data_IF_722332700843
#
_entry.id   IF_722332700843
#
_cell.length_a   1.000
_cell.length_b   1.000
_cell.length_c   1.000
_cell.angle_alpha   90.00
_cell.angle_beta   90.00
_cell.angle_gamma   90.00
#
_symmetry.space_group_name_H-M   'P 1'
#
loop_
_entity.id
_entity.type
_entity.pdbx_description
1 polymer ?
#
# COMPACT_ATOMS: atom_id res chain seq x y z
N UNK A 1 3.75 -12.47 -1.56
CA UNK A 1 2.73 -13.09 -2.31
C UNK A 1 3.06 -12.15 -3.48
N UNK A 2 3.66 -10.77 -3.49
CA UNK A 2 3.38 -10.71 -4.62
C UNK A 2 4.49 -11.15 -5.87
N UNK A 3 5.87 -11.41 -5.49
CA UNK A 3 6.19 -12.10 -6.57
C UNK A 3 5.69 -13.75 -6.78
N UNK A 4 4.94 -13.93 -5.92
CA UNK A 4 4.25 -15.37 -6.39
C UNK A 4 3.05 -14.94 -7.70
N UNK A 5 2.51 -13.98 -7.87
CA UNK A 5 1.54 -13.32 -8.33
C UNK A 5 1.88 -13.06 -9.49
N UNK A 6 3.65 -12.63 -9.74
CA UNK A 6 4.34 -12.24 -10.90
C UNK A 6 4.42 -13.33 -11.96
N UNK A 7 5.24 -14.28 -11.42
CA UNK A 7 5.64 -15.71 -11.85
C UNK A 7 4.70 -16.70 -12.46
N UNK A 8 3.30 -16.69 -11.34
CA UNK A 8 1.39 -16.91 -11.61
C UNK A 8 0.54 -16.30 -11.71
N UNK A 9 0.81 -15.72 -12.64
CA UNK A 9 -0.60 -14.15 -13.06
C UNK A 9 -2.08 -14.90 -12.90
N UNK A 10 -2.93 -14.40 -12.51
CA UNK A 10 -4.35 -14.91 -12.70
C UNK A 10 -4.90 -15.22 -13.69
N UNK A 11 -5.11 -16.21 -13.77
CA UNK A 11 -5.93 -17.11 -15.20
C UNK A 11 -4.57 -17.61 -15.74
N UNK A 12 -3.47 -17.69 -15.24
CA UNK A 12 -2.56 -18.53 -15.79
C UNK A 12 -1.10 -17.78 -16.89
N UNK A 13 -0.59 -18.58 -17.42
CA UNK A 13 -0.30 -18.18 -18.98
C UNK A 13 -0.56 -19.43 -19.53
N UNK A 14 -0.34 -18.46 -21.28
CA UNK A 14 -0.93 -19.91 -22.23
C UNK A 14 0.28 -20.81 -22.62
N UNK A 15 -0.14 -22.11 -22.66
CA UNK A 15 0.88 -23.07 -22.88
C UNK A 15 1.42 -23.58 -23.98
N UNK A 16 0.92 -22.79 -25.24
CA UNK A 16 1.07 -23.05 -26.66
C UNK A 16 0.99 -21.88 -27.53
N UNK A 17 1.67 -21.69 -28.74
CA UNK A 17 2.06 -20.76 -29.52
C UNK A 17 0.64 -20.87 -31.04
N UNK A 18 -0.12 -19.74 -30.71
CA UNK A 18 -0.81 -19.73 -31.74
C UNK A 18 -0.58 -18.40 -32.53
N UNK A 19 -1.39 -17.98 -33.33
CA UNK A 19 -1.30 -16.70 -34.62
C UNK A 19 -1.82 -15.36 -33.45
N UNK A 20 -2.71 -15.56 -32.84
CA UNK A 20 -3.24 -14.83 -31.65
C UNK A 20 -2.34 -14.66 -30.05
N UNK A 21 -1.69 -15.91 -29.56
CA UNK A 21 -0.99 -16.13 -28.59
C UNK A 21 0.09 -16.51 -28.41
N UNK A 22 1.31 -16.01 -27.57
CA UNK A 22 1.99 -17.24 -27.42
C UNK A 22 2.49 -17.76 -26.06
N UNK A 23 3.03 -18.82 -26.11
CA UNK A 23 3.11 -19.08 -24.97
C UNK A 23 4.18 -18.69 -24.06
N UNK A 24 3.69 -19.13 -22.81
CA UNK A 24 4.63 -18.13 -21.61
C UNK A 24 4.04 -16.90 -21.14
N UNK A 25 3.06 -16.47 -22.38
CA UNK A 25 2.67 -14.84 -22.04
C UNK A 25 1.48 -15.06 -20.93
N UNK A 26 0.71 -13.76 -20.03
CA UNK A 26 -0.01 -14.06 -19.20
C UNK A 26 -1.37 -13.45 -19.79
N UNK A 27 -2.11 -14.98 -19.71
CA UNK A 27 -3.89 -14.96 -20.11
C UNK A 27 -4.40 -13.66 -19.74
N UNK A 28 -3.86 -12.72 -18.30
CA UNK A 28 -4.73 -12.27 -18.31
C UNK A 28 -4.34 -10.62 -18.48
N UNK A 29 -2.44 -10.42 -19.14
CA UNK A 29 -2.56 -9.35 -20.11
C UNK A 29 -3.13 -9.35 -21.50
N UNK A 30 -3.36 -10.24 -22.16
CA UNK A 30 -3.81 -10.79 -23.17
C UNK A 30 -4.85 -10.14 -23.25
N UNK A 31 -6.31 -10.30 -22.16
CA UNK A 31 -7.43 -9.92 -22.38
C UNK A 31 -7.60 -8.42 -21.96
N UNK A 32 -7.05 -8.18 -20.65
CA UNK A 32 -7.29 -6.90 -20.48
C UNK A 32 -6.04 -6.08 -19.75
N UNK A 33 -5.00 -5.68 -21.39
CA UNK A 33 -3.59 -4.94 -21.04
C UNK A 33 -3.85 -3.92 -20.08
N UNK A 34 -4.23 -3.15 -20.03
CA UNK A 34 -4.61 -1.91 -19.00
C UNK A 34 -4.44 -2.38 -17.96
N UNK A 35 -5.53 -3.05 -17.18
CA UNK A 35 -5.90 -3.69 -16.03
C UNK A 35 -4.63 -4.16 -15.77
N UNK A 36 -3.97 -5.16 -16.19
CA UNK A 36 -2.73 -6.16 -15.73
C UNK A 36 -1.72 -4.90 -15.65
N UNK A 37 -1.51 -3.60 -16.44
CA UNK A 37 -0.75 -2.91 -16.25
C UNK A 37 -0.91 -2.25 -15.02
N UNK A 38 -1.77 -1.39 -14.46
CA UNK A 38 -1.87 -1.19 -13.35
C UNK A 38 -2.09 -2.04 -12.20
N UNK A 39 -2.14 -3.49 -11.91
CA UNK A 39 -2.11 -4.46 -11.73
C UNK A 39 -0.48 -4.96 -10.75
N UNK A 40 0.12 -4.72 -12.53
CA UNK A 40 1.60 -4.93 -11.85
C UNK A 40 2.39 -4.12 -11.33
N UNK A 41 1.79 -3.19 -11.65
CA UNK A 41 2.07 -1.30 -10.71
C UNK A 41 1.98 -1.35 -9.53
N UNK A 42 0.67 -1.67 -9.05
CA UNK A 42 0.47 -1.82 -7.62
C UNK A 42 1.00 -2.86 -7.04
N UNK A 43 1.38 -3.69 -7.17
CA UNK A 43 2.07 -5.03 -6.68
C UNK A 43 3.36 -4.91 -6.67
N UNK A 44 3.79 -3.97 -7.65
CA UNK A 44 5.41 -4.08 -8.01
C UNK A 44 6.10 -2.75 -6.49
N UNK A 45 5.10 -1.60 -6.74
CA UNK A 45 4.92 -0.73 -5.32
C UNK A 45 5.06 -1.00 -3.95
N UNK A 46 3.87 -2.23 -3.70
CA UNK A 46 3.70 -3.07 -2.60
C UNK A 46 4.95 -3.81 -2.14
N UNK A 47 5.62 -4.58 -3.09
CA UNK A 47 7.06 -5.21 -2.64
C UNK A 47 7.74 -4.32 -2.76
N UNK A 48 7.92 -3.27 -3.54
CA UNK A 48 9.51 -2.06 -3.08
C UNK A 48 9.00 -2.05 -1.80
N UNK A 49 7.85 -1.15 -1.44
CA UNK A 49 7.68 -0.37 0.08
C UNK A 49 8.22 -1.23 1.37
N UNK A 50 7.57 -3.22 0.80
CA UNK A 50 7.58 -3.63 1.56
C UNK A 50 9.28 -4.09 1.84
N UNK A 51 10.32 -3.73 0.76
CA UNK A 51 11.33 -4.11 0.97
C UNK A 51 12.18 -2.39 1.26
N UNK A 52 11.74 -1.64 1.56
CA UNK A 52 11.85 -0.46 2.01
C UNK A 52 12.10 -0.43 3.31
N UNK A 53 10.63 -0.95 4.23
CA UNK A 53 10.75 -0.70 5.34
C UNK A 53 11.48 -2.36 6.18
N UNK A 54 11.86 -3.42 5.37
CA UNK A 54 12.61 -4.18 6.02
C UNK A 54 14.23 -3.28 6.10
N UNK A 55 14.88 -2.92 4.66
CA UNK A 55 16.24 -2.19 4.65
C UNK A 55 16.07 -1.01 5.52
N UNK A 56 14.89 -0.22 5.92
CA UNK A 56 15.34 0.51 7.10
C UNK A 56 14.87 0.00 8.71
N UNK A 57 14.64 -1.14 8.52
CA UNK A 57 14.64 -1.92 10.06
C UNK A 57 15.99 -2.52 10.13
N UNK A 58 16.67 -2.79 9.37
CA UNK A 58 17.85 -3.74 9.24
C UNK A 58 18.94 -2.44 9.54
N UNK A 59 18.90 -1.02 8.57
CA UNK A 59 19.69 -0.24 8.43
C UNK A 59 20.01 0.65 10.08
N UNK A 60 19.37 0.27 10.77
CA UNK A 60 20.03 0.72 12.32
C UNK A 60 19.84 2.22 12.79
N UNK A 61 19.79 2.96 11.55
CA UNK A 61 19.80 4.21 11.55
C UNK A 61 19.12 4.73 12.95
N UNK A 62 19.75 5.64 13.68
CA UNK A 62 19.50 6.47 15.03
C UNK A 62 18.55 7.54 14.62
N UNK A 63 17.44 7.35 14.15
CA UNK A 63 16.65 8.36 13.28
C UNK A 63 15.31 8.12 14.58
N UNK A 64 15.35 9.17 15.11
CA UNK A 64 14.47 8.97 16.63
C UNK A 64 13.01 8.12 16.39
N UNK A 65 13.33 7.17 17.47
CA UNK A 65 12.25 6.48 17.41
C UNK A 65 10.78 6.39 16.61
N UNK A 66 10.66 7.64 17.64
CA UNK A 66 9.32 8.42 17.20
C UNK A 66 8.96 8.48 15.15
N UNK A 67 9.92 8.93 14.77
CA UNK A 67 9.88 9.59 13.24
C UNK A 67 10.21 8.56 12.79
N UNK A 68 11.06 7.33 12.63
CA UNK A 68 11.44 6.53 12.03
C UNK A 68 10.16 4.99 12.10
N UNK A 69 9.31 5.27 13.52
CA UNK A 69 8.04 4.47 13.49
C UNK A 69 6.99 5.12 12.48
N UNK A 70 6.95 6.40 12.55
CA UNK A 70 5.93 7.19 11.79
C UNK A 70 6.58 6.78 10.17
N UNK A 71 7.54 6.97 9.57
CA UNK A 71 7.64 6.75 8.14
C UNK A 71 6.99 5.08 7.72
N UNK A 72 7.42 4.82 9.05
CA UNK A 72 7.12 2.65 8.69
C UNK A 72 5.93 2.78 8.83
N UNK A 73 5.11 3.20 9.66
CA UNK A 73 3.72 3.59 9.30
C UNK A 73 3.01 3.81 7.96
N UNK A 74 3.54 4.72 7.42
CA UNK A 74 3.03 5.19 6.26
C UNK A 74 3.39 4.45 5.13
N UNK A 75 4.70 3.70 4.97
CA UNK A 75 4.88 3.18 4.10
C UNK A 75 3.74 1.79 4.26
N UNK A 76 3.50 1.24 5.52
CA UNK A 76 3.09 -0.14 5.50
C UNK A 76 1.38 0.50 5.15
N UNK A 77 0.46 1.63 5.21
CA UNK A 77 -0.48 1.70 4.66
C UNK A 77 -0.64 2.04 3.27
N UNK A 78 0.73 2.66 2.73
CA UNK A 78 1.14 2.49 1.23
C UNK A 78 0.72 0.39 0.78
N UNK A 79 1.47 -0.11 1.36
CA UNK A 79 1.35 -1.50 0.72
C UNK A 79 0.47 -2.38 1.63
N UNK A 80 -0.12 -2.01 2.25
CA UNK A 80 -1.73 -2.37 2.56
C UNK A 80 -2.80 -2.27 1.56
N UNK A 81 -3.34 -0.62 1.20
CA UNK A 81 -3.61 0.10 0.40
C UNK A 81 -3.48 -0.68 -1.15
N UNK A 82 -2.35 -0.70 -1.68
CA UNK A 82 -2.30 -1.41 -3.10
C UNK A 82 -2.20 -3.09 -3.05
N UNK A 83 -1.80 -3.55 -1.61
CA UNK A 83 -2.62 -5.27 -1.95
C UNK A 83 -3.47 -5.57 -1.91
N UNK A 84 -4.62 -4.64 -1.27
CA UNK A 84 -5.98 -4.83 -1.36
C UNK A 84 -6.74 -4.54 -3.06
N UNK A 85 -6.05 -3.59 -3.22
CA UNK A 85 -6.58 -2.90 -4.88
C UNK A 85 -6.11 -4.44 -5.94
N UNK A 86 -5.12 -4.45 -5.63
CA UNK A 86 -4.92 -5.77 -6.72
C UNK A 86 -5.49 -7.57 -6.55
N UNK A 87 -5.66 -7.53 -4.87
CA UNK A 87 -6.53 -8.26 -4.63
C UNK A 87 -8.19 -8.47 -5.21
N UNK A 88 -8.59 -7.04 -5.38
CA UNK A 88 -9.78 -6.54 -5.75
C UNK A 88 -9.81 -6.81 -7.22
N UNK A 89 -9.14 -6.47 -7.71
CA UNK A 89 -9.31 -6.79 -9.21
C UNK A 89 -8.78 -8.53 -9.60
N UNK A 90 -8.00 -8.88 -9.16
CA UNK A 90 -7.68 -10.62 -9.28
C UNK A 90 -9.76 -11.30 -8.94
N UNK A 91 -10.43 -10.99 -7.94
CA UNK A 91 -11.66 -11.48 -7.61
C UNK A 91 -12.01 -11.10 -8.99
N UNK A 92 -12.25 -9.83 -9.65
CA UNK A 92 -13.25 -9.15 -10.61
C UNK A 92 -12.93 -10.41 -12.10
N UNK A 93 -11.53 -10.47 -12.16
CA UNK A 93 -11.13 -10.97 -13.45
C UNK A 93 -11.98 -12.54 -13.37
N UNK A 94 -11.63 -12.59 -12.11
CA UNK A 94 -12.51 -14.74 -11.61
C UNK A 94 -13.87 -14.54 -11.47
N UNK A 95 -14.38 -13.67 -11.48
CA UNK A 95 -15.97 -13.70 -11.25
C UNK A 95 -17.24 -13.14 -12.47
N UNK A 96 -17.13 -14.65 -13.75
CA UNK A 96 -17.90 -14.74 -14.12
C UNK A 96 -19.90 -14.96 -14.16
N UNK A 97 -19.58 -14.56 -12.72
CA UNK A 97 -21.45 -14.07 -12.31
C UNK A 97 -21.53 -12.84 -11.30
N UNK A 98 -23.07 -12.16 -12.18
CA UNK A 98 -23.22 -11.10 -12.04
C UNK A 98 -23.28 -10.49 -10.70
N UNK A 99 -23.92 -11.65 -10.07
CA UNK A 99 -24.40 -11.43 -8.62
C UNK A 99 -23.02 -11.29 -7.48
N UNK A 100 -21.81 -11.80 -7.85
CA UNK A 100 -20.84 -11.96 -6.87
C UNK A 100 -20.10 -10.63 -7.25
N UNK A 101 -20.04 -10.22 -8.27
CA UNK A 101 -19.69 -8.85 -8.68
C UNK A 101 -19.92 -7.59 -7.78
N UNK A 102 -21.06 -7.39 -7.51
CA UNK A 102 -21.89 -6.55 -7.00
C UNK A 102 -21.54 -7.06 -5.44
N UNK A 103 -21.59 -7.85 -4.95
CA UNK A 103 -20.56 -8.23 -3.66
C UNK A 103 -19.67 -8.01 -3.31
N UNK A 104 -18.38 -8.28 -4.17
CA UNK A 104 -17.31 -8.07 -3.84
C UNK A 104 -17.15 -6.98 -4.51
N UNK A 105 -17.43 -5.73 -4.95
CA UNK A 105 -17.59 -4.36 -5.57
C UNK A 105 -18.22 -3.61 -3.88
N UNK A 106 -19.21 -4.54 -3.09
CA UNK A 106 -19.55 -3.36 -1.66
C UNK A 106 -18.32 -3.74 -1.09
N UNK A 107 -17.81 -4.72 -0.99
CA UNK A 107 -16.47 -5.39 0.18
C UNK A 107 -15.28 -4.57 0.13
N UNK A 108 -14.87 -4.27 -1.13
CA UNK A 108 -14.00 -3.39 -2.17
C UNK A 108 -14.17 -1.84 -1.24
N UNK A 109 -15.57 -1.54 -1.57
CA UNK A 109 -15.85 -0.19 -1.20
C UNK A 109 -15.67 0.19 0.04
N UNK A 110 -16.54 -0.61 1.11
CA UNK A 110 -16.66 -0.78 1.98
C UNK A 110 -15.20 -0.72 2.86
N UNK A 111 -14.14 -1.71 2.51
CA UNK A 111 -12.30 -1.70 2.45
C UNK A 111 -12.11 -0.59 2.44
N UNK A 112 -11.72 0.40 0.94
CA UNK A 112 -10.87 1.52 0.70
C UNK A 112 -12.00 2.54 1.57
N UNK A 113 -13.40 2.82 1.75
CA UNK A 113 -13.56 3.54 2.69
C UNK A 113 -13.09 3.81 4.33
N UNK A 114 -13.10 2.47 4.89
CA UNK A 114 -12.42 2.28 6.11
C UNK A 114 -11.43 2.20 6.35
N UNK A 115 -10.55 2.04 5.62
CA UNK A 115 -9.22 2.37 5.08
C UNK A 115 -8.26 3.96 5.09
N UNK A 116 -9.44 4.44 4.19
CA UNK A 116 -9.66 6.20 3.94
C UNK A 116 -9.86 7.01 5.36
N UNK A 117 -10.97 6.23 6.13
CA UNK A 117 -10.96 6.80 7.57
C UNK A 117 -10.42 6.42 8.38
N UNK A 118 -9.69 5.31 8.59
CA UNK A 118 -8.27 4.95 9.31
C UNK A 118 -7.43 5.96 9.49
N UNK A 119 -6.92 6.08 7.71
CA UNK A 119 -5.98 6.98 7.70
C UNK A 119 -6.48 8.40 8.05
N UNK A 120 -7.06 8.69 7.78
CA UNK A 120 -7.79 10.37 8.16
C UNK A 120 -7.37 10.62 9.71
N UNK A 121 -8.35 9.63 10.49
CA UNK A 121 -8.25 9.78 11.65
C UNK A 121 -6.83 9.65 12.56
N UNK A 122 -6.09 9.02 11.99
CA UNK A 122 -4.56 8.96 12.21
C UNK A 122 -3.65 10.04 11.70
N UNK A 123 -3.52 10.46 10.47
CA UNK A 123 -3.30 11.88 10.27
C UNK A 123 -3.88 13.12 10.80
N UNK A 124 -4.94 13.15 11.36
CA UNK A 124 -5.48 14.33 12.49
C UNK A 124 -4.65 14.20 13.63
N UNK A 125 -4.63 13.36 14.16
CA UNK A 125 -3.69 13.05 15.75
C UNK A 125 -2.47 12.79 15.52
N UNK A 126 -2.03 12.84 14.37
CA UNK A 126 -0.55 13.17 13.90
C UNK A 126 0.18 14.45 13.85
N UNK A 127 -0.87 15.25 13.45
CA UNK A 127 -1.23 16.58 13.04
C UNK A 127 -1.47 17.18 14.61
N UNK A 128 -2.28 16.74 15.47
CA UNK A 128 -2.56 17.79 16.92
C UNK A 128 -0.92 17.27 17.50
N UNK A 129 -0.34 16.00 17.84
CA UNK A 129 0.66 15.72 18.36
C UNK A 129 1.74 16.38 17.64
N UNK A 130 1.99 16.93 16.55
CA UNK A 130 2.74 17.57 16.05
C UNK A 130 2.47 19.24 16.79
N UNK A 131 1.86 19.57 16.67
CA UNK A 131 1.28 20.89 16.89
C UNK A 131 1.38 21.21 18.44
N UNK A 132 1.01 20.28 19.40
CA UNK A 132 1.36 19.89 20.82
C UNK A 132 3.22 20.22 20.94
N UNK A 133 3.41 19.50 20.25
CA UNK A 133 5.45 19.44 20.16
C UNK A 133 6.23 20.98 20.42
N UNK A 134 5.46 21.28 18.99
CA UNK A 134 5.86 22.43 18.36
C UNK A 134 5.22 23.77 19.52
N UNK A 135 4.17 23.44 19.81
CA UNK A 135 3.78 24.40 20.97
C UNK A 135 4.40 24.43 22.05
N UNK A 136 4.96 23.62 22.73
CA UNK A 136 6.15 22.66 23.72
C UNK A 136 7.77 23.35 23.82
N UNK A 137 7.75 23.09 22.38
CA UNK A 137 9.07 23.20 22.09
C UNK A 137 9.39 25.09 21.47
N UNK A 138 8.27 26.06 21.19
CA UNK A 138 8.30 27.74 21.72
C UNK A 138 8.32 27.69 22.82
N UNK A 139 7.45 27.38 23.81
CA UNK A 139 7.30 27.63 24.93
C UNK A 139 8.61 27.27 26.00
N UNK A 140 9.43 26.28 25.63
CA UNK A 140 10.38 26.05 26.15
C UNK A 140 11.68 27.29 25.62
N UNK A 141 12.05 27.50 24.57
CA UNK A 141 12.54 28.34 24.05
C UNK A 141 11.93 30.11 24.68
N UNK A 142 11.21 30.27 24.74
CA UNK A 142 10.64 31.35 25.82
C UNK A 142 10.91 31.98 27.22
N UNK A 143 11.16 30.58 27.94
CA UNK A 143 12.08 30.65 29.39
C UNK A 143 13.49 30.80 28.60
N UNK A 144 14.27 31.99 28.53
CA UNK A 144 15.72 31.65 29.02
C UNK A 144 15.70 31.81 30.43
N UNK A 145 17.31 31.36 30.40
CA UNK A 145 17.68 31.01 32.04
C UNK A 145 17.60 32.23 32.77
N UNK A 146 16.87 32.15 33.63
CA UNK A 146 16.50 33.30 34.47
C UNK A 146 17.15 33.26 36.23
N UNK A 147 17.60 31.69 36.18
CA UNK A 147 17.84 30.79 37.35
C UNK A 147 19.06 30.77 37.55
N UNK A 148 20.42 31.40 37.67
CA UNK A 148 21.81 31.76 38.22
C UNK A 148 21.76 32.69 38.85
N UNK A 149 21.22 33.25 40.24
CA UNK A 149 21.65 34.23 41.07
C UNK A 149 21.75 32.63 42.32
#
# INVERSE_FOLDING_TARGET
MAFQVAVNPPGGVWQDDTPSHMAGKSIFFHNYSDTYTYFMICDTTGFLASLSIILLLISGLPIGRKFFMWILMVIMWIAISAMSFTYALAISSLSNLKSMYNAVRFVIIAGIGLMGLLVLVHTILLIVKMIKYVKKSIRQRRQPSGNMA
#
